data_IF_345855384806
#
_entry.id   IF_345855384806
#
_cell.length_a   1.000
_cell.length_b   1.000
_cell.length_c   1.000
_cell.angle_alpha   90.00
_cell.angle_beta   90.00
_cell.angle_gamma   90.00
#
_symmetry.space_group_name_H-M   'P 1'
#
loop_
_entity.id
_entity.type
_entity.pdbx_description
1 polymer ?
#
# COMPACT_ATOMS: atom_id res chain seq x y z
N UNK A 1 -9.09 58.23 -28.39
CA UNK A 1 -7.80 57.57 -29.01
C UNK A 1 -7.50 56.99 -27.88
N UNK A 2 -8.05 55.37 -27.70
CA UNK A 2 -8.09 54.36 -26.87
C UNK A 2 -6.82 53.98 -27.39
N UNK A 3 -5.51 53.40 -26.63
CA UNK A 3 -4.88 52.57 -27.03
C UNK A 3 -5.28 51.10 -25.94
N UNK A 4 -5.52 50.10 -26.64
CA UNK A 4 -5.42 49.13 -26.51
C UNK A 4 -4.05 47.99 -26.25
N UNK A 5 -3.62 47.96 -24.91
CA UNK A 5 -2.68 47.17 -24.89
C UNK A 5 -2.94 45.38 -25.30
N UNK A 6 -2.22 45.08 -26.18
CA UNK A 6 -2.73 43.99 -26.47
C UNK A 6 -1.41 42.70 -25.27
N UNK A 7 -1.90 41.89 -24.89
CA UNK A 7 -1.45 41.14 -23.72
C UNK A 7 -0.82 40.05 -24.64
N UNK A 8 0.08 39.80 -25.04
CA UNK A 8 0.72 39.02 -25.71
C UNK A 8 1.04 37.61 -24.78
N UNK A 9 0.73 36.71 -24.68
CA UNK A 9 0.71 34.90 -24.06
C UNK A 9 2.01 34.50 -24.33
N UNK A 10 3.04 34.36 -23.81
CA UNK A 10 4.09 34.03 -23.79
C UNK A 10 3.84 32.74 -23.73
N UNK A 11 3.77 31.64 -24.50
CA UNK A 11 3.59 30.01 -24.73
C UNK A 11 5.29 29.75 -24.80
N UNK A 12 5.44 29.23 -23.11
CA UNK A 12 6.77 28.80 -22.91
C UNK A 12 6.87 26.94 -23.39
N UNK A 13 7.32 26.32 -24.45
CA UNK A 13 7.71 25.44 -25.10
C UNK A 13 8.45 24.71 -24.03
N UNK A 14 8.40 23.39 -22.79
CA UNK A 14 9.09 22.86 -22.20
C UNK A 14 9.73 22.34 -23.63
N UNK A 15 11.32 22.32 -23.89
CA UNK A 15 12.02 21.82 -24.91
C UNK A 15 12.48 20.41 -24.08
N UNK A 16 12.21 19.22 -24.58
CA UNK A 16 13.06 18.22 -24.12
C UNK A 16 14.28 17.67 -24.39
N UNK A 17 15.45 17.94 -23.45
CA UNK A 17 16.72 17.87 -23.72
C UNK A 17 17.20 16.19 -23.33
N UNK A 18 17.31 16.08 -24.03
CA UNK A 18 17.89 14.35 -23.79
C UNK A 18 19.90 14.27 -23.74
N UNK A 19 20.32 13.88 -22.52
CA UNK A 19 21.68 14.56 -22.04
C UNK A 19 22.57 14.33 -23.47
N UNK A 20 23.22 16.20 -23.22
CA UNK A 20 24.69 15.71 -23.68
C UNK A 20 25.05 16.95 -23.33
N UNK A 21 26.14 17.25 -22.75
CA UNK A 21 26.86 18.58 -21.62
C UNK A 21 26.58 20.00 -22.77
N UNK A 22 25.79 20.87 -22.91
CA UNK A 22 26.10 22.37 -23.30
C UNK A 22 25.98 22.89 -22.64
N UNK A 23 27.03 23.94 -22.57
CA UNK A 23 27.04 25.21 -21.93
C UNK A 23 26.52 26.50 -22.47
N UNK A 24 25.40 26.68 -21.52
CA UNK A 24 23.84 27.69 -22.37
C UNK A 24 25.26 29.13 -21.69
N UNK A 25 25.43 30.09 -22.78
CA UNK A 25 26.32 31.00 -22.42
C UNK A 25 25.68 31.77 -21.67
N UNK A 26 26.19 32.85 -19.90
CA UNK A 26 25.55 33.48 -19.29
C UNK A 26 25.25 35.28 -19.87
N UNK A 27 23.96 35.17 -20.79
CA UNK A 27 23.44 36.89 -20.73
C UNK A 27 23.73 37.46 -19.24
N UNK A 28 24.41 38.46 -19.12
CA UNK A 28 24.57 38.92 -18.37
C UNK A 28 23.18 40.34 -18.27
N UNK A 29 22.04 40.09 -17.52
CA UNK A 29 21.27 41.20 -17.23
C UNK A 29 19.60 40.77 -17.19
N UNK A 30 19.11 40.51 -16.30
CA UNK A 30 17.70 40.19 -16.05
C UNK A 30 17.47 39.51 -14.57
N UNK A 31 16.98 40.05 -13.60
CA UNK A 31 16.36 39.19 -12.27
C UNK A 31 15.64 38.55 -12.69
N UNK A 32 15.09 37.59 -13.41
CA UNK A 32 14.08 37.08 -14.24
C UNK A 32 14.46 35.36 -13.62
N UNK A 33 15.85 35.46 -14.27
CA UNK A 33 16.04 33.81 -14.46
C UNK A 33 16.73 33.40 -13.39
N UNK A 34 16.59 34.03 -11.49
CA UNK A 34 16.96 33.26 -11.16
C UNK A 34 15.54 32.03 -10.18
N UNK A 35 14.67 32.19 -10.80
CA UNK A 35 13.54 31.52 -10.72
C UNK A 35 13.08 30.15 -11.75
N UNK A 36 13.70 30.60 -12.85
CA UNK A 36 13.36 29.24 -13.78
C UNK A 36 14.20 28.28 -13.15
N UNK A 37 15.67 28.75 -13.32
CA UNK A 37 16.72 28.06 -13.25
C UNK A 37 16.46 27.28 -11.60
N UNK A 38 16.05 27.44 -10.88
CA UNK A 38 15.72 26.72 -9.28
C UNK A 38 14.14 25.74 -9.29
N UNK A 39 13.41 26.19 -10.84
CA UNK A 39 12.46 25.04 -10.97
C UNK A 39 12.84 24.14 -12.26
N UNK A 40 14.11 24.13 -12.78
CA UNK A 40 14.29 23.11 -13.65
C UNK A 40 15.11 22.29 -12.55
N UNK A 41 15.91 22.28 -11.84
CA UNK A 41 17.11 21.94 -10.58
C UNK A 41 15.92 21.33 -9.91
N UNK A 42 14.61 21.56 -9.67
CA UNK A 42 13.75 21.20 -8.96
C UNK A 42 12.77 20.08 -9.64
N UNK A 43 12.96 19.86 -11.27
CA UNK A 43 12.04 19.50 -11.70
C UNK A 43 12.89 17.69 -12.00
N UNK A 44 14.01 17.35 -11.59
CA UNK A 44 14.80 16.84 -11.53
C UNK A 44 14.64 15.18 -10.51
N UNK A 45 13.80 15.65 -9.55
CA UNK A 45 13.61 14.58 -8.74
C UNK A 45 12.98 13.05 -9.79
N UNK A 46 13.88 11.99 -9.56
CA UNK A 46 13.36 11.11 -10.36
C UNK A 46 12.41 10.07 -9.94
N UNK A 47 11.22 9.17 -10.77
CA UNK A 47 10.04 8.68 -10.67
C UNK A 47 10.66 7.45 -9.77
N UNK A 48 9.64 7.07 -8.46
CA UNK A 48 10.26 5.90 -7.88
C UNK A 48 10.33 4.52 -9.01
N UNK A 49 10.92 3.53 -8.36
CA UNK A 49 10.96 2.40 -9.49
C UNK A 49 10.78 1.16 -8.40
N UNK A 50 10.54 -0.07 -8.94
CA UNK A 50 10.62 -1.29 -8.20
C UNK A 50 9.87 -0.87 -6.81
N UNK A 51 8.63 -0.42 -7.04
CA UNK A 51 7.99 -0.53 -5.54
C UNK A 51 7.19 -1.93 -5.27
N UNK A 52 7.42 -2.32 -4.32
CA UNK A 52 7.39 -3.82 -3.73
C UNK A 52 6.77 -4.07 -2.16
N UNK A 53 6.25 -4.91 -2.08
CA UNK A 53 5.95 -4.98 -0.41
C UNK A 53 5.84 -6.64 -0.22
N UNK A 54 6.51 -6.40 1.13
CA UNK A 54 5.99 -7.86 1.90
C UNK A 54 5.22 -7.77 3.73
N UNK A 55 4.18 -8.37 3.26
CA UNK A 55 3.30 -8.31 4.22
C UNK A 55 3.98 -9.29 5.29
N UNK A 56 3.81 -8.59 6.90
CA UNK A 56 4.45 -8.63 7.54
C UNK A 56 3.44 -9.69 9.08
N UNK A 57 1.97 -9.08 8.96
CA UNK A 57 1.04 -9.54 9.66
C UNK A 57 -0.25 -9.31 9.24
N UNK A 58 -0.94 -9.74 9.69
CA UNK A 58 -2.68 -9.80 9.73
C UNK A 58 -2.98 -7.75 9.53
N UNK A 59 -1.93 -6.87 10.08
CA UNK A 59 -2.25 -5.36 10.26
C UNK A 59 -1.19 -4.58 10.00
N UNK A 60 0.23 -5.60 9.29
CA UNK A 60 1.52 -4.68 8.87
C UNK A 60 1.71 -4.86 7.91
N UNK A 61 2.54 -3.93 6.52
CA UNK A 61 2.93 -4.20 5.51
C UNK A 61 4.13 -3.56 5.32
N UNK A 62 5.18 -4.26 5.35
CA UNK A 62 6.39 -3.16 4.55
C UNK A 62 6.41 -3.13 3.13
N UNK A 63 6.76 -1.89 2.76
CA UNK A 63 7.00 -1.46 1.33
C UNK A 63 8.13 -1.13 1.25
N UNK A 64 9.14 -1.80 0.11
CA UNK A 64 10.16 -0.99 -0.30
C UNK A 64 10.43 -0.74 -1.70
N UNK A 65 11.55 -0.09 -2.33
CA UNK A 65 11.92 0.54 -3.54
C UNK A 65 13.32 0.64 -3.94
N UNK A 66 13.20 1.29 -5.03
CA UNK A 66 14.49 1.31 -5.53
C UNK A 66 14.87 2.50 -5.08
N UNK A 67 16.63 3.20 -4.68
CA UNK A 67 16.60 4.42 -4.57
C UNK A 67 16.65 5.26 -5.90
N UNK A 68 16.10 6.51 -5.37
CA UNK A 68 16.23 7.25 -6.34
C UNK A 68 17.46 8.49 -5.95
N UNK A 69 18.29 8.95 -7.06
CA UNK A 69 19.59 9.69 -7.07
C UNK A 69 19.03 11.06 -6.67
N UNK A 70 19.83 11.72 -5.96
CA UNK A 70 19.49 13.03 -5.43
C UNK A 70 17.94 13.21 -4.79
N UNK A 71 17.25 12.25 -4.14
CA UNK A 71 16.50 12.44 -3.71
C UNK A 71 16.91 12.27 -1.99
N UNK A 72 16.22 13.63 -1.41
CA UNK A 72 16.37 13.53 0.46
C UNK A 72 15.43 13.03 0.67
N UNK A 73 14.48 12.33 0.48
CA UNK A 73 13.40 11.65 0.84
C UNK A 73 12.03 11.09 0.22
N UNK A 74 11.14 10.18 0.51
CA UNK A 74 10.13 9.71 -0.16
C UNK A 74 8.71 9.91 0.65
N UNK A 75 7.78 10.17 -0.17
CA UNK A 75 6.43 10.12 0.57
C UNK A 75 5.90 9.51 0.43
N UNK A 76 5.54 8.40 1.26
CA UNK A 76 4.18 7.22 1.27
C UNK A 76 2.69 7.38 1.00
N UNK A 77 1.75 7.12 0.44
CA UNK A 77 0.23 7.37 0.04
C UNK A 77 -0.29 6.33 0.09
N UNK A 78 -1.60 6.06 0.62
CA UNK A 78 -2.51 4.64 0.75
C UNK A 78 -3.52 5.27 -0.21
N UNK A 79 -4.14 4.56 -0.94
CA UNK A 79 -5.94 4.56 -1.25
C UNK A 79 -6.57 4.81 -0.35
N UNK A 80 -7.65 4.98 -0.22
CA UNK A 80 -9.09 5.55 0.77
C UNK A 80 -9.72 6.14 0.52
N UNK A 81 -11.45 5.55 0.04
CA UNK A 81 -12.50 6.00 -0.75
C UNK A 81 -11.97 6.69 -1.69
N UNK A 82 -11.72 5.95 -2.55
CA UNK A 82 -11.11 6.63 -3.91
C UNK A 82 -10.05 8.01 -3.98
N UNK A 83 -9.45 8.34 -3.06
CA UNK A 83 -8.12 9.06 -3.13
C UNK A 83 -7.17 8.56 -2.35
N UNK A 84 -5.82 8.96 -2.73
CA UNK A 84 -4.23 8.55 -2.42
C UNK A 84 -4.25 10.07 -1.15
N UNK A 85 -4.38 9.53 0.55
CA UNK A 85 -3.73 10.37 1.49
C UNK A 85 -2.13 9.65 1.80
N UNK A 86 -1.74 10.58 2.33
CA UNK A 86 -0.33 10.61 2.50
C UNK A 86 -0.27 10.11 4.14
N UNK A 87 0.39 8.75 4.05
CA UNK A 87 0.64 8.32 5.16
C UNK A 87 1.78 8.71 6.17
N UNK A 88 2.89 8.85 5.53
CA UNK A 88 4.16 9.29 6.16
C UNK A 88 5.69 9.90 4.81
N UNK A 89 6.25 10.30 5.51
CA UNK A 89 7.51 10.41 5.04
C UNK A 89 8.65 9.40 5.57
N UNK A 90 9.47 9.47 5.00
CA UNK A 90 11.15 8.53 5.39
C UNK A 90 12.10 9.11 3.98
N UNK A 91 13.32 8.83 4.80
CA UNK A 91 14.48 9.00 4.47
C UNK A 91 14.75 7.54 3.50
N UNK A 92 14.65 6.74 4.10
CA UNK A 92 15.03 5.19 3.79
C UNK A 92 14.38 5.24 2.30
N UNK A 93 14.68 3.66 1.57
CA UNK A 93 13.72 2.76 1.04
C UNK A 93 12.50 2.18 1.07
N UNK A 94 12.57 2.19 2.40
CA UNK A 94 11.49 1.34 2.89
C UNK A 94 10.68 1.87 4.02
N UNK A 95 9.28 1.73 3.70
CA UNK A 95 8.24 2.53 5.05
C UNK A 95 7.06 0.92 5.37
N UNK A 96 7.06 0.82 6.24
CA UNK A 96 5.96 0.00 7.07
C UNK A 96 4.97 0.45 7.65
N UNK A 97 4.02 -0.16 7.03
CA UNK A 97 2.42 0.65 6.95
C UNK A 97 2.08 -0.18 8.33
N UNK A 98 1.26 -0.31 9.47
CA UNK A 98 0.51 -0.23 10.47
C UNK A 98 -0.60 -0.02 10.76
N UNK A 99 -1.42 -1.05 11.23
CA UNK A 99 -3.17 -0.93 12.00
C UNK A 99 -3.77 -0.78 10.79
N UNK A 100 -2.98 -1.26 9.91
CA UNK A 100 -4.24 -1.83 8.85
C UNK A 100 -5.65 -2.63 9.11
N UNK A 101 -6.39 -2.79 8.46
CA UNK A 101 -7.66 -3.63 8.40
C UNK A 101 -7.02 -5.14 7.96
N UNK A 102 -7.51 -6.54 8.68
CA UNK A 102 -6.71 -7.74 8.77
C UNK A 102 -7.56 -7.85 7.25
N UNK A 103 -7.32 -9.02 6.62
CA UNK A 103 -7.50 -9.87 5.15
C UNK A 103 -7.99 -8.03 4.04
N UNK A 104 -7.39 -6.95 4.29
CA UNK A 104 -7.60 -6.35 3.46
C UNK A 104 -6.95 -5.99 2.11
N UNK A 105 -7.67 -5.85 1.03
CA UNK A 105 -6.88 -5.08 0.17
C UNK A 105 -6.50 -3.83 -0.25
N UNK A 106 -4.97 -3.24 -0.33
CA UNK A 106 -4.20 -1.91 -0.06
C UNK A 106 -3.84 -1.51 -1.38
N UNK A 107 -3.40 -0.26 -1.54
CA UNK A 107 -3.28 0.23 -2.66
C UNK A 107 -2.16 1.45 -1.93
N UNK A 108 -0.90 1.45 -2.45
CA UNK A 108 0.05 2.31 -2.52
C UNK A 108 0.62 3.09 -3.54
N UNK A 109 1.45 4.18 -3.58
CA UNK A 109 2.45 5.00 -4.47
C UNK A 109 3.54 5.44 -3.37
N UNK A 110 4.20 5.82 -4.01
CA UNK A 110 5.86 6.47 -3.60
C UNK A 110 5.81 7.61 -4.19
N UNK A 111 6.34 8.79 -3.86
CA UNK A 111 6.99 9.70 -4.43
C UNK A 111 8.26 10.05 -3.94
N UNK A 112 9.31 10.12 -4.45
CA UNK A 112 10.57 10.99 -4.17
C UNK A 112 10.65 12.66 -3.87
N UNK A 113 11.26 13.16 -2.96
CA UNK A 113 11.56 14.60 -3.34
C UNK A 113 12.66 15.10 -2.78
N UNK A 114 12.88 16.59 -3.07
CA UNK A 114 14.43 17.09 -2.85
C UNK A 114 13.83 18.00 -1.74
N UNK A 115 14.76 18.20 -0.96
CA UNK A 115 14.74 20.02 -0.31
C UNK A 115 15.21 20.99 -0.82
N UNK A 116 14.58 21.96 -1.55
CA UNK A 116 15.23 22.91 -2.21
C UNK A 116 14.51 24.68 -1.10
N UNK A 117 16.05 25.33 -0.50
CA UNK A 117 15.73 26.06 0.54
C UNK A 117 14.43 25.76 1.23
N UNK A 118 14.32 24.72 1.95
CA UNK A 118 13.28 24.02 3.19
C UNK A 118 12.35 23.95 2.27
N UNK A 119 11.83 23.72 1.05
CA UNK A 119 10.91 23.22 0.30
C UNK A 119 11.20 21.90 -0.04
N UNK A 120 10.11 20.97 -0.17
CA UNK A 120 10.16 20.01 -0.62
C UNK A 120 9.37 20.51 -2.31
N UNK A 121 10.48 19.51 -2.78
CA UNK A 121 9.82 19.87 -4.33
C UNK A 121 9.94 18.20 -4.90
N UNK A 122 8.92 17.66 -5.37
CA UNK A 122 8.28 16.29 -5.53
C UNK A 122 8.79 16.18 -7.08
N UNK A 123 9.08 14.61 -6.78
CA UNK A 123 9.35 14.00 -8.09
C UNK A 123 8.26 13.02 -8.42
N UNK A 124 7.71 12.66 -9.98
CA UNK A 124 6.70 11.65 -10.20
C UNK A 124 6.11 10.63 -9.02
N UNK A 125 5.03 10.01 -8.85
CA UNK A 125 4.59 9.14 -7.81
C UNK A 125 5.06 7.88 -8.95
N UNK A 126 5.81 6.65 -7.98
CA UNK A 126 5.32 5.38 -8.29
C UNK A 126 4.31 4.77 -9.10
N UNK A 127 4.31 3.55 -9.96
CA UNK A 127 3.54 2.70 -10.27
C UNK A 127 2.11 2.25 -8.95
N UNK A 128 0.96 2.10 -9.41
CA UNK A 128 0.51 1.65 -8.06
C UNK A 128 0.74 0.54 -7.33
N UNK A 129 0.61 0.23 -6.56
CA UNK A 129 1.28 -0.66 -5.62
C UNK A 129 0.10 -1.55 -4.98
N UNK A 130 -0.77 -3.10 -5.45
CA UNK A 130 -1.61 -3.49 -5.00
C UNK A 130 -1.60 -4.87 -3.75
N UNK A 131 -1.77 -5.18 -2.58
CA UNK A 131 -1.41 -5.90 -1.43
C UNK A 131 -2.26 -6.16 -1.07
N UNK A 132 -1.90 -6.64 0.04
CA UNK A 132 -2.99 -7.24 1.02
C UNK A 132 -2.67 -7.82 2.43
N UNK A 133 -3.07 -7.44 3.32
CA UNK A 133 -2.47 -8.07 4.67
C UNK A 133 -3.28 -9.70 5.19
N UNK A 134 -2.37 -10.42 5.70
CA UNK A 134 -2.71 -11.91 6.06
C UNK A 134 -4.18 -12.09 6.82
N UNK A 135 -4.88 -12.16 6.76
CA UNK A 135 -6.09 -13.02 7.47
C UNK A 135 -5.69 -13.68 8.81
N UNK A 136 -6.22 -12.75 10.33
CA UNK A 136 -5.92 -13.49 11.21
C UNK A 136 -6.23 -15.04 11.42
N UNK A 137 -5.28 -15.35 12.19
CA UNK A 137 -5.62 -16.70 12.63
C UNK A 137 -6.60 -17.02 13.82
N UNK A 138 -7.41 -17.80 13.19
CA UNK A 138 -8.30 -18.03 14.28
C UNK A 138 -8.04 -18.49 15.53
N UNK A 139 -8.40 -18.37 16.89
CA UNK A 139 -7.85 -19.10 17.97
C UNK A 139 -9.34 -19.26 19.14
N UNK A 140 -8.62 -20.13 20.06
CA UNK A 140 -9.58 -20.42 21.14
C UNK A 140 -10.83 -21.66 20.28
N UNK A 141 -10.28 -22.04 19.74
CA UNK A 141 -11.27 -23.17 18.92
C UNK A 141 -11.15 -24.02 19.86
N UNK A 142 -12.53 -24.73 20.29
CA UNK A 142 -13.06 -25.51 21.54
C UNK A 142 -13.86 -26.16 21.03
N UNK A 143 -14.83 -27.35 21.63
CA UNK A 143 -15.59 -28.13 21.72
C UNK A 143 -16.71 -27.63 22.65
N UNK A 144 -17.61 -27.33 22.44
CA UNK A 144 -18.56 -26.62 23.78
C UNK A 144 -19.79 -27.48 23.81
N UNK A 145 -20.12 -28.78 23.22
CA UNK A 145 -20.97 -29.31 23.67
C UNK A 145 -20.64 -30.65 22.47
N UNK A 146 -21.18 -31.56 23.24
CA UNK A 146 -20.67 -33.17 22.57
C UNK A 146 -22.67 -34.03 22.69
N UNK A 147 -22.48 -34.05 21.81
CA UNK A 147 -24.07 -35.05 21.42
C UNK A 147 -23.80 -36.53 21.02
N UNK A 148 -24.71 -37.12 20.47
CA UNK A 148 -24.83 -38.80 20.38
C UNK A 148 -23.65 -39.26 18.39
N UNK A 149 -24.01 -38.25 17.88
CA UNK A 149 -23.96 -37.88 16.46
C UNK A 149 -22.91 -36.76 16.15
N UNK A 150 -23.19 -35.81 16.84
CA UNK A 150 -22.61 -34.42 17.14
C UNK A 150 -21.68 -33.99 18.06
N UNK A 151 -20.57 -32.35 17.17
CA UNK A 151 -20.00 -31.67 17.66
C UNK A 151 -20.26 -30.34 17.76
N UNK A 152 -20.66 -29.98 18.43
CA UNK A 152 -20.48 -27.94 18.72
C UNK A 152 -18.71 -27.47 19.44
N UNK A 153 -18.69 -26.53 17.91
CA UNK A 153 -17.38 -26.18 18.21
C UNK A 153 -17.13 -24.70 18.31
N UNK A 154 -16.55 -24.33 19.38
CA UNK A 154 -16.67 -22.76 19.51
C UNK A 154 -15.68 -22.02 19.46
N UNK A 155 -15.48 -20.67 18.97
CA UNK A 155 -14.15 -19.58 18.86
C UNK A 155 -14.31 -18.54 18.91
N UNK A 156 -12.89 -18.31 19.35
CA UNK A 156 -12.77 -16.81 19.49
C UNK A 156 -13.28 -15.66 18.45
N UNK A 157 -14.32 -14.88 18.18
CA UNK A 157 -14.26 -13.65 17.55
C UNK A 157 -13.40 -12.85 17.10
N UNK A 158 -12.96 -13.07 15.33
CA UNK A 158 -12.06 -12.26 14.95
C UNK A 158 -12.53 -11.05 13.87
N UNK A 159 -12.32 -10.47 13.47
CA UNK A 159 -12.26 -9.33 12.45
C UNK A 159 -12.62 -9.52 11.12
N UNK A 160 -13.41 -10.62 10.37
CA UNK A 160 -13.88 -11.54 9.35
C UNK A 160 -15.33 -11.37 9.47
N UNK A 161 -15.32 -11.97 7.54
CA UNK A 161 -16.78 -11.93 7.47
C UNK A 161 -17.53 -13.41 6.73
N UNK A 162 -17.12 -14.44 7.40
CA UNK A 162 -17.47 -15.57 7.62
C UNK A 162 -15.62 -16.43 8.43
N UNK A 163 -16.34 -17.80 8.74
CA UNK A 163 -15.31 -19.00 9.09
C UNK A 163 -15.64 -19.84 8.12
N UNK A 164 -14.89 -20.95 7.42
CA UNK A 164 -14.80 -21.73 6.87
C UNK A 164 -14.36 -22.83 8.34
N UNK A 165 -15.24 -24.01 8.27
CA UNK A 165 -14.62 -25.43 8.97
C UNK A 165 -14.39 -26.06 8.00
N UNK A 166 -12.84 -27.05 9.05
CA UNK A 166 -12.68 -28.22 8.06
C UNK A 166 -12.44 -29.02 8.68
N UNK A 167 -12.81 -30.24 8.32
CA UNK A 167 -12.26 -31.77 9.15
C UNK A 167 -11.76 -32.49 8.55
N UNK A 168 -10.48 -33.10 9.09
CA UNK A 168 -9.36 -33.91 8.54
C UNK A 168 -10.00 -35.38 8.39
N UNK A 169 -10.32 -35.88 7.27
CA UNK A 169 -10.73 -36.83 6.57
C UNK A 169 -9.61 -37.32 6.12
N UNK A 170 -8.97 -38.88 6.94
CA UNK A 170 -7.87 -39.71 6.62
C UNK A 170 -6.80 -38.60 5.84
N UNK A 171 -6.19 -38.14 7.04
CA UNK A 171 -5.26 -37.17 6.24
C UNK A 171 -5.35 -36.21 5.25
N UNK A 172 -6.21 -35.50 4.87
CA UNK A 172 -6.73 -34.63 4.18
C UNK A 172 -7.78 -34.00 4.68
N UNK A 173 -7.47 -32.30 4.53
CA UNK A 173 -8.80 -31.54 5.21
C UNK A 173 -9.97 -31.31 4.56
N UNK A 174 -10.76 -31.66 4.66
CA UNK A 174 -12.30 -31.19 3.45
C UNK A 174 -12.71 -29.92 4.28
N UNK A 175 -13.28 -29.28 3.83
CA UNK A 175 -14.06 -28.19 3.94
C UNK A 175 -15.50 -28.88 4.55
N UNK A 176 -16.38 -28.54 5.57
CA UNK A 176 -17.05 -29.15 6.05
C UNK A 176 -18.94 -28.11 6.15
N UNK A 177 -18.10 -26.99 5.50
CA UNK A 177 -19.14 -25.50 6.42
C UNK A 177 -18.90 -24.72 6.43
N UNK A 178 -19.37 -22.84 6.22
CA UNK A 178 -19.44 -21.93 6.35
C UNK A 178 -20.20 -21.58 7.29
N UNK A 179 -19.74 -20.22 8.66
CA UNK A 179 -20.40 -19.32 8.78
C UNK A 179 -20.15 -17.97 9.39
N UNK A 180 -21.05 -17.06 9.43
CA UNK A 180 -20.74 -15.84 10.15
C UNK A 180 -20.74 -16.02 11.75
N UNK A 181 -21.15 -16.89 12.07
CA UNK A 181 -21.19 -16.69 13.96
C UNK A 181 -19.79 -17.89 14.50
N UNK A 182 -19.64 -17.59 15.35
CA UNK A 182 -18.73 -18.11 16.50
C UNK A 182 -18.32 -19.46 17.11
N UNK A 183 -19.70 -20.10 16.62
CA UNK A 183 -19.78 -21.94 16.50
C UNK A 183 -20.42 -22.60 15.62
N UNK A 184 -20.28 -23.50 15.48
CA UNK A 184 -20.56 -24.33 14.22
C UNK A 184 -20.91 -25.87 14.80
N UNK A 185 -22.00 -26.19 14.30
CA UNK A 185 -22.13 -28.27 14.90
C UNK A 185 -22.06 -28.67 13.93
N UNK A 186 -21.27 -29.68 13.94
CA UNK A 186 -21.04 -30.60 12.87
C UNK A 186 -21.79 -31.81 13.00
N UNK A 187 -22.58 -32.57 12.57
CA UNK A 187 -23.78 -33.17 12.86
C UNK A 187 -23.20 -34.58 11.88
N UNK A 188 -23.88 -35.74 11.96
CA UNK A 188 -23.87 -37.00 11.52
C UNK A 188 -22.27 -37.60 11.57
N UNK A 189 -21.89 -37.51 12.74
CA UNK A 189 -20.56 -38.17 13.07
C UNK A 189 -20.44 -39.47 13.52
N UNK A 190 -19.88 -40.55 13.31
CA UNK A 190 -19.76 -41.87 14.02
C UNK A 190 -19.48 -42.00 15.32
N UNK A 191 -20.21 -42.63 16.12
CA UNK A 191 -19.88 -42.18 17.84
C UNK A 191 -19.25 -43.31 18.29
N UNK A 192 -18.27 -42.75 19.23
CA UNK A 192 -17.14 -42.80 20.18
C UNK A 192 -16.25 -43.11 18.83
N UNK A 193 -15.95 -41.95 18.07
CA UNK A 193 -14.72 -42.10 16.96
C UNK A 193 -14.05 -40.52 17.21
N UNK A 194 -12.57 -40.26 16.96
CA UNK A 194 -11.98 -39.45 17.06
C UNK A 194 -11.76 -38.45 16.03
N UNK A 195 -12.17 -37.38 16.37
CA UNK A 195 -12.84 -36.26 14.71
C UNK A 195 -11.38 -35.07 15.05
N UNK A 196 -10.86 -34.80 13.85
CA UNK A 196 -9.81 -33.21 13.59
C UNK A 196 -11.03 -32.48 13.47
N UNK A 197 -10.44 -30.80 13.71
CA UNK A 197 -11.16 -30.20 13.39
C UNK A 197 -10.28 -28.84 13.33
N UNK A 198 -9.94 -27.56 11.97
CA UNK A 198 -9.56 -26.63 12.32
C UNK A 198 -10.12 -25.52 11.71
N UNK A 199 -10.39 -24.04 12.06
CA UNK A 199 -11.24 -23.39 11.44
C UNK A 199 -10.31 -22.23 10.77
N UNK A 200 -10.82 -21.54 9.76
CA UNK A 200 -10.00 -20.08 9.00
C UNK A 200 -10.97 -19.52 8.47
#
# INVERSE_FOLDING_TARGET
MKNGMKKTAAVVMAAMLMGTGAVVPVAEDMGIFSQTAIVAEAASVGKVKGLKSKTLSNSEIQLSWSKVSGASGYTVYMRKNGKYNKLGDCKGTSYTVKKLPNATRENFKVRAYKTVKGKKVYGEYSANWNTATNPQACKGLKVSSVGTDSVKLSWTKIGCTNYRIYQNIKGKWKEIGKTTGTSYTVKKLAPATKYQFKIR
#
